data_IF_627902671271
#
_entry.id   IF_627902671271
#
_cell.length_a   1.000
_cell.length_b   1.000
_cell.length_c   1.000
_cell.angle_alpha   90.00
_cell.angle_beta   90.00
_cell.angle_gamma   90.00
#
_symmetry.space_group_name_H-M   'P 1'
#
loop_
_entity.id
_entity.type
_entity.pdbx_description
1 polymer ?
#
# COMPACT_ATOMS: atom_id res chain seq x y z
N UNK A 1 -26.27 -3.66 11.66
CA UNK A 1 -24.79 -4.03 10.91
C UNK A 1 -24.25 -3.28 12.27
N UNK A 2 -23.09 -4.77 13.16
CA UNK A 2 -22.10 -4.42 13.68
C UNK A 2 -20.95 -3.99 13.00
N UNK A 3 -20.31 -2.94 12.95
CA UNK A 3 -19.16 -2.76 12.22
C UNK A 3 -18.10 -3.27 12.98
N UNK A 4 -17.39 -4.29 12.33
CA UNK A 4 -16.66 -4.92 13.63
C UNK A 4 -15.15 -3.96 13.77
N UNK A 5 -15.07 -3.62 15.28
CA UNK A 5 -14.42 -2.42 15.89
C UNK A 5 -12.90 -2.76 15.29
N UNK A 6 -12.17 -2.47 14.54
CA UNK A 6 -10.90 -2.67 14.36
C UNK A 6 -9.91 -2.67 15.73
N UNK A 7 -9.16 -3.64 16.39
CA UNK A 7 -9.01 -3.58 17.97
C UNK A 7 -7.52 -3.65 18.10
N UNK A 8 -6.94 -3.47 16.48
CA UNK A 8 -4.85 -3.39 16.75
C UNK A 8 -4.89 -1.90 16.41
N UNK A 9 -3.53 -1.67 17.04
CA UNK A 9 -2.99 -0.21 16.92
C UNK A 9 -2.78 -0.03 15.46
N UNK A 10 -2.74 1.50 15.12
CA UNK A 10 -2.88 1.45 13.93
C UNK A 10 -1.32 2.18 13.50
N UNK A 11 -0.69 2.36 14.47
CA UNK A 11 0.60 3.10 14.52
C UNK A 11 1.44 2.20 14.35
N UNK A 12 1.17 0.94 14.84
CA UNK A 12 2.18 -0.42 14.87
C UNK A 12 1.99 -1.15 13.29
N UNK A 13 -0.14 -1.13 12.93
CA UNK A 13 0.69 -1.68 11.93
C UNK A 13 1.11 -0.86 10.47
N UNK A 14 1.15 0.56 10.82
CA UNK A 14 1.78 1.48 9.74
C UNK A 14 3.24 0.96 9.79
N UNK A 15 4.04 1.23 10.85
CA UNK A 15 5.30 0.87 11.35
C UNK A 15 5.34 -0.47 11.51
N UNK A 16 5.16 -1.77 10.84
CA UNK A 16 5.41 -3.01 10.26
C UNK A 16 5.27 -2.91 8.74
N UNK A 17 4.57 -2.17 8.12
CA UNK A 17 4.67 -2.39 6.89
C UNK A 17 5.19 -1.44 6.11
N UNK A 18 6.09 -0.04 6.98
CA UNK A 18 7.00 0.70 6.56
C UNK A 18 8.25 -0.25 6.14
N UNK A 19 8.73 -1.20 7.80
CA UNK A 19 9.83 -2.08 7.39
C UNK A 19 9.90 -2.88 7.01
N UNK A 20 8.74 -3.56 6.15
CA UNK A 20 8.82 -4.11 4.69
C UNK A 20 8.43 -3.58 3.40
N UNK A 21 9.24 -3.27 2.73
CA UNK A 21 8.97 -3.14 1.47
C UNK A 21 8.62 -3.70 0.57
N UNK A 22 8.47 -4.40 0.16
CA UNK A 22 7.58 -5.74 -0.73
C UNK A 22 6.19 -5.12 -0.30
N UNK A 23 5.86 -4.82 0.76
CA UNK A 23 4.44 -4.85 1.06
C UNK A 23 3.85 -3.18 0.19
N UNK A 24 4.42 -2.20 0.37
CA UNK A 24 4.41 -1.16 0.21
C UNK A 24 5.22 -0.61 -1.29
N UNK A 25 6.38 -0.66 -1.69
CA UNK A 25 7.34 0.13 -2.05
C UNK A 25 7.32 -0.94 -3.29
N UNK A 26 6.03 -0.92 -4.84
CA UNK A 26 6.28 -1.11 -6.08
C UNK A 26 7.71 -0.80 -6.94
N UNK A 27 8.22 -0.64 -6.31
CA UNK A 27 10.29 0.26 -7.07
C UNK A 27 10.95 -0.49 -6.57
N UNK A 28 10.78 -1.18 -5.59
CA UNK A 28 10.96 -2.73 -5.12
C UNK A 28 11.21 -3.99 -5.68
N UNK A 29 12.23 -4.54 -5.80
CA UNK A 29 12.57 -5.60 -6.68
C UNK A 29 11.72 -6.55 -5.62
N UNK A 30 11.67 -6.78 -4.58
CA UNK A 30 10.68 -7.91 -3.94
C UNK A 30 9.41 -7.47 -3.62
N UNK A 31 8.69 -6.42 -4.30
CA UNK A 31 7.64 -6.79 -4.43
C UNK A 31 6.95 -7.13 -5.51
N UNK A 32 7.83 -7.56 -6.31
CA UNK A 32 7.25 -8.63 -7.67
C UNK A 32 7.13 -10.01 -6.99
N UNK A 33 7.73 -10.13 -5.80
CA UNK A 33 7.57 -11.68 -5.14
C UNK A 33 6.17 -11.82 -4.11
N UNK A 34 5.27 -12.72 -4.85
CA UNK A 34 4.47 -13.16 -4.39
C UNK A 34 4.03 -14.34 -2.90
N UNK A 35 5.32 -14.73 -2.68
CA UNK A 35 5.54 -15.67 -2.05
C UNK A 35 6.38 -14.74 -0.50
N UNK A 36 6.84 -13.90 -1.00
CA UNK A 36 7.54 -12.83 0.40
C UNK A 36 6.63 -12.28 0.34
N UNK A 37 5.50 -11.52 -0.14
CA UNK A 37 4.81 -10.86 0.47
C UNK A 37 3.58 -11.74 1.20
N UNK A 38 3.30 -12.73 1.36
CA UNK A 38 2.62 -13.85 1.84
C UNK A 38 2.81 -14.09 3.08
N UNK A 39 4.68 -14.03 3.05
CA UNK A 39 5.13 -14.64 4.17
C UNK A 39 4.83 -13.61 5.18
N UNK A 40 5.55 -12.33 4.80
CA UNK A 40 5.38 -10.59 5.35
C UNK A 40 4.44 -10.73 6.18
N UNK A 41 3.02 -10.78 4.85
CA UNK A 41 2.04 -10.36 5.97
C UNK A 41 1.70 -11.50 7.25
N UNK A 42 1.86 -12.90 6.41
CA UNK A 42 1.81 -13.84 7.70
C UNK A 42 1.99 -13.32 9.24
N UNK A 43 3.50 -12.77 8.98
CA UNK A 43 4.02 -11.69 10.26
C UNK A 43 3.99 -10.92 10.70
N UNK A 44 3.41 -9.86 10.02
CA UNK A 44 2.28 -8.68 10.27
C UNK A 44 1.31 -9.57 11.13
N UNK A 45 0.40 -10.37 10.66
CA UNK A 45 -0.98 -10.89 11.26
C UNK A 45 -0.58 -11.57 12.61
N UNK A 46 0.74 -12.32 12.88
CA UNK A 46 1.30 -12.27 13.76
C UNK A 46 1.47 -11.91 14.95
N UNK A 47 2.17 -10.99 14.69
CA UNK A 47 2.94 -9.45 15.46
C UNK A 47 1.37 -9.02 15.94
N UNK A 48 0.51 -8.26 15.44
CA UNK A 48 -0.92 -7.85 15.80
C UNK A 48 -1.68 -9.14 16.66
N UNK A 49 -1.93 -9.94 16.38
CA UNK A 49 -2.68 -10.93 16.64
C UNK A 49 -1.63 -12.01 17.44
N UNK A 50 -1.21 -11.84 18.59
CA UNK A 50 -0.90 -13.03 19.43
C UNK A 50 -1.42 -14.50 19.71
N UNK A 51 -2.87 -14.62 19.35
CA UNK A 51 -3.39 -15.76 19.50
C UNK A 51 -2.73 -16.42 18.30
N UNK A 52 -2.55 -15.61 16.41
CA UNK A 52 -2.47 -16.04 15.32
C UNK A 52 -2.30 -17.66 14.94
N UNK A 53 -1.63 -17.98 15.44
CA UNK A 53 -0.86 -19.36 15.12
C UNK A 53 -1.92 -20.80 15.92
N UNK A 54 -2.84 -19.76 17.20
CA UNK A 54 -3.59 -20.76 18.00
C UNK A 54 -4.64 -20.69 16.83
N UNK A 55 -5.27 -19.72 15.67
CA UNK A 55 -6.69 -19.89 15.40
C UNK A 55 -6.52 -20.89 13.97
N UNK A 56 -8.31 -21.20 14.09
CA UNK A 56 -8.19 -22.27 12.55
C UNK A 56 -8.39 -21.04 11.24
N UNK A 57 -7.87 -21.76 10.27
CA UNK A 57 -7.48 -21.35 8.87
C UNK A 57 -8.51 -20.32 8.16
N UNK A 58 -9.50 -20.24 8.71
CA UNK A 58 -11.31 -19.34 8.57
C UNK A 58 -11.04 -18.12 9.30
N UNK A 59 -10.24 -18.19 10.61
CA UNK A 59 -10.05 -16.91 11.34
C UNK A 59 -8.93 -16.27 11.22
N UNK A 60 -7.58 -16.86 10.79
CA UNK A 60 -6.63 -16.33 10.43
C UNK A 60 -6.91 -15.69 9.37
N UNK A 61 -7.78 -16.40 8.47
CA UNK A 61 -8.16 -15.32 6.97
C UNK A 61 -8.88 -14.28 7.26
N UNK A 62 -9.80 -14.34 8.00
CA UNK A 62 -10.63 -13.05 8.31
C UNK A 62 -9.69 -11.70 9.21
N UNK A 63 -8.81 -11.94 10.13
CA UNK A 63 -8.08 -11.32 10.41
C UNK A 63 -6.70 -10.71 9.50
N UNK A 64 -6.54 -11.78 8.96
CA UNK A 64 -5.72 -11.35 8.25
C UNK A 64 -6.22 -10.43 6.98
N UNK A 65 -7.27 -10.49 6.21
CA UNK A 65 -8.13 -10.02 5.08
C UNK A 65 -8.64 -8.27 6.14
N UNK A 66 -9.22 -8.64 7.35
CA UNK A 66 -9.66 -7.36 8.09
C UNK A 66 -8.33 -6.10 8.34
N UNK A 67 -6.85 -6.72 8.66
CA UNK A 67 -5.65 -5.92 8.53
C UNK A 67 -5.46 -5.43 7.23
N UNK A 68 -5.19 -6.48 6.50
CA UNK A 68 -4.89 -5.76 4.87
C UNK A 68 -6.11 -4.91 4.53
N UNK A 69 -6.92 -5.14 4.64
CA UNK A 69 -8.29 -3.82 4.12
C UNK A 69 -7.87 -2.98 4.84
N UNK A 70 -7.51 -2.62 6.17
CA UNK A 70 -7.34 -1.67 6.89
C UNK A 70 -6.29 -0.69 6.65
N UNK A 71 -5.07 -1.60 6.17
CA UNK A 71 -4.16 -1.08 6.07
C UNK A 71 -3.79 -0.06 4.46
N UNK A 72 -5.04 -0.71 3.33
CA UNK A 72 -5.39 -0.09 2.23
C UNK A 72 -6.74 1.34 2.48
N UNK A 73 -7.23 0.69 3.00
CA UNK A 73 -7.79 2.02 3.83
C UNK A 73 -7.48 3.21 4.53
N UNK A 74 -6.64 3.13 4.83
CA UNK A 74 -4.94 4.32 5.52
C UNK A 74 -4.14 5.01 4.22
N UNK A 75 -3.54 4.08 3.43
CA UNK A 75 -2.82 4.18 2.47
C UNK A 75 -3.83 4.82 1.23
N UNK A 76 -5.00 4.75 0.86
CA UNK A 76 -6.38 5.52 0.38
C UNK A 76 -6.40 6.43 0.30
N UNK A 77 -7.25 6.26 2.23
CA UNK A 77 -7.11 7.74 3.11
C UNK A 77 -6.25 8.89 2.73
N UNK A 78 -4.71 8.32 2.93
CA UNK A 78 -3.83 9.09 3.24
C UNK A 78 -3.96 9.88 1.45
N UNK A 79 -3.24 9.33 0.38
CA UNK A 79 -3.73 9.36 -0.77
C UNK A 79 -4.33 10.69 -1.48
N UNK A 80 -5.76 10.18 -0.87
CA UNK A 80 -6.67 11.50 -1.32
C UNK A 80 -6.26 12.71 -0.15
N UNK A 81 -6.09 12.61 0.86
CA UNK A 81 -5.64 13.80 1.48
C UNK A 81 -4.37 15.05 0.88
N UNK A 82 -3.45 14.10 -0.14
CA UNK A 82 -2.26 14.62 -0.66
C UNK A 82 -3.12 15.38 -2.05
N UNK A 83 -3.97 14.80 -2.55
CA UNK A 83 -4.62 15.08 -4.16
C UNK A 83 -5.43 16.47 -3.89
N UNK A 84 -4.63 18.11 -3.76
CA UNK A 84 -5.21 18.98 -3.79
C UNK A 84 -6.17 19.37 -4.46
N UNK A 85 -7.43 19.53 -4.42
CA UNK A 85 -8.31 20.31 -4.77
C UNK A 85 -7.89 21.54 -5.41
N UNK A 86 -7.60 22.25 -6.40
CA UNK A 86 -7.12 23.46 -6.46
C UNK A 86 -8.72 23.99 -6.07
N UNK A 87 -8.53 25.84 -5.14
CA UNK A 87 -9.32 26.16 -5.18
C UNK A 87 -10.09 26.03 -3.19
N UNK A 88 -9.34 24.97 -2.54
CA UNK A 88 -9.82 24.36 -1.41
C UNK A 88 -8.47 25.05 -0.26
N UNK A 89 -9.17 26.05 1.20
CA UNK A 89 -8.00 26.58 1.82
C UNK A 89 -7.41 25.46 2.53
N UNK A 90 -6.36 25.49 3.44
CA UNK A 90 -5.41 24.91 3.62
C UNK A 90 -5.89 23.54 4.40
N UNK A 91 -5.84 22.53 3.72
CA UNK A 91 -6.23 20.85 4.54
C UNK A 91 -5.31 21.08 5.27
N UNK A 92 -6.13 20.25 6.59
CA UNK A 92 -5.63 19.52 7.92
C UNK A 92 -4.62 18.17 7.52
N UNK A 93 -3.58 18.34 7.67
CA UNK A 93 -3.14 17.27 7.75
C UNK A 93 -3.29 15.68 7.94
N UNK A 94 -3.43 14.97 7.52
CA UNK A 94 -3.86 13.46 7.81
C UNK A 94 -3.25 12.87 9.26
N UNK A 95 -3.68 12.66 9.75
CA UNK A 95 -3.73 12.21 11.63
C UNK A 95 -2.36 10.86 11.35
N UNK A 96 -1.97 10.15 10.67
CA UNK A 96 -1.19 9.32 10.45
C UNK A 96 0.11 10.11 9.11
N UNK A 97 0.04 11.19 9.16
CA UNK A 97 0.63 11.55 7.51
C UNK A 97 2.29 11.44 8.34
N UNK A 98 2.81 11.68 9.44
CA UNK A 98 3.80 11.76 9.89
C UNK A 98 4.59 10.06 9.84
N UNK A 99 3.77 9.40 10.15
CA UNK A 99 4.02 7.81 9.92
C UNK A 99 3.92 7.23 8.38
N UNK A 100 3.02 8.23 7.59
CA UNK A 100 3.17 7.53 6.17
C UNK A 100 3.97 8.32 5.22
N UNK A 101 4.87 9.09 6.04
CA UNK A 101 5.96 9.88 4.84
C UNK A 101 6.63 9.53 4.21
N UNK A 102 6.84 8.11 4.47
CA UNK A 102 7.74 7.02 3.74
C UNK A 102 6.80 6.49 2.42
N UNK A 103 5.74 6.58 2.25
CA UNK A 103 5.10 6.39 1.15
C UNK A 103 5.09 7.49 -0.36
N UNK A 104 5.45 8.76 0.15
CA UNK A 104 5.61 9.94 -0.57
C UNK A 104 6.84 9.74 -1.56
N UNK A 105 7.90 8.84 -0.54
CA UNK A 105 8.86 8.21 -1.84
C UNK A 105 8.48 7.53 -3.32
N UNK A 106 7.52 7.06 -3.04
CA UNK A 106 7.14 5.99 -4.20
C UNK A 106 5.88 7.31 -5.11
N UNK A 107 5.32 7.58 -4.25
CA UNK A 107 4.36 9.36 -5.30
C UNK A 107 5.44 9.60 -5.73
N UNK A 108 6.48 10.55 -5.47
CA UNK A 108 6.86 11.54 -6.50
C UNK A 108 7.63 10.68 -7.65
N UNK A 109 8.00 9.55 -7.17
CA UNK A 109 8.89 8.81 -8.20
C UNK A 109 7.41 8.29 -9.72
N UNK A 110 6.43 8.08 -9.15
CA UNK A 110 4.91 7.96 -10.10
C UNK A 110 4.93 9.61 -10.66
N UNK A 111 5.06 10.28 -10.82
CA UNK A 111 4.87 11.74 -11.12
C UNK A 111 6.30 12.31 -12.36
N UNK A 112 6.66 11.72 -11.76
CA UNK A 112 8.33 11.65 -12.69
C UNK A 112 8.21 10.78 -14.02
N UNK A 113 7.06 9.79 -13.68
CA UNK A 113 7.63 8.83 -15.32
C UNK A 113 5.93 8.87 -15.90
N UNK A 114 4.74 9.77 -14.83
CA UNK A 114 3.77 10.41 -15.88
C UNK A 114 3.93 11.20 -16.94
N UNK A 115 4.94 11.51 -17.25
CA UNK A 115 5.50 12.82 -17.88
C UNK A 115 5.86 12.40 -19.16
N UNK A 116 5.87 10.73 -19.75
CA UNK A 116 6.65 9.99 -20.99
C UNK A 116 5.40 9.69 -21.29
N UNK A 117 4.78 10.02 -21.94
CA UNK A 117 3.18 9.85 -23.26
C UNK A 117 3.72 10.13 -24.31
N UNK A 118 3.93 9.57 -25.07
CA UNK A 118 4.18 9.72 -26.62
C UNK A 118 4.53 10.41 -26.86
N UNK A 119 5.62 9.68 -27.71
CA UNK A 119 6.29 10.29 -29.08
C UNK A 119 6.26 8.83 -29.74
N UNK A 120 5.69 8.99 -30.80
CA UNK A 120 5.59 8.10 -31.80
C UNK A 120 6.61 7.64 -32.44
N UNK A 121 6.75 6.23 -32.87
CA UNK A 121 7.81 5.67 -34.10
C UNK A 121 6.77 4.81 -34.72
N UNK A 122 6.10 5.65 -36.05
CA UNK A 122 5.59 5.23 -36.90
C UNK A 122 6.86 5.20 -38.26
N UNK A 123 6.99 3.77 -38.83
CA UNK A 123 7.43 3.64 -40.29
C UNK A 123 7.94 2.41 -40.13
N UNK A 124 7.95 1.45 -40.46
CA UNK A 124 7.47 1.59 -41.65
C UNK A 124 8.53 0.61 -42.60
N UNK A 125 8.21 -1.20 -42.91
CA UNK A 125 8.92 -1.24 -43.94
C UNK A 125 8.40 -2.56 -44.57
N UNK A 126 7.18 -2.68 -45.71
CA UNK A 126 7.55 -3.96 -46.20
C UNK A 126 8.96 -3.91 -47.15
N UNK A 127 9.30 -4.74 -47.59
CA UNK A 127 10.11 -5.31 -48.65
C UNK A 127 9.93 -6.89 -48.53
N UNK A 128 9.55 -7.57 -49.51
CA UNK A 128 9.92 -8.93 -50.23
C UNK A 128 11.37 -8.59 -50.17
N UNK A 129 11.57 -10.31 -49.70
CA UNK A 129 12.51 -10.90 -51.47
C UNK A 129 12.75 -12.64 -50.45
#
# INVERSE_FOLDING_TARGET
MSVTKFNYDIVTLIELVEARPCLWNKFSETYKDKILKKREWKEVHKYLEANFDNLNEQEQQKIGDAITTKWQNIRDAFVRSLKKKSGQGAQRKYVYHDQLQFLLQVMNKDETISSISDEEVHQGEETEN
#
